data_IF_051632399532
#
_entry.id   IF_051632399532
#
_cell.length_a   1.000
_cell.length_b   1.000
_cell.length_c   1.000
_cell.angle_alpha   90.00
_cell.angle_beta   90.00
_cell.angle_gamma   90.00
#
_symmetry.space_group_name_H-M   'P 1'
#
loop_
_entity.id
_entity.type
_entity.pdbx_description
1 polymer ?
#
# COMPACT_ATOMS: atom_id res chain seq x y z
N UNK A 1 4.90 31.22 2.79
CA UNK A 1 5.62 29.47 3.59
C UNK A 1 4.73 28.72 3.96
N UNK A 2 3.55 29.53 4.35
CA UNK A 2 2.42 28.92 4.71
C UNK A 2 1.56 28.36 4.02
N UNK A 3 0.98 28.96 2.50
CA UNK A 3 -0.23 28.71 1.43
C UNK A 3 0.52 27.11 0.77
N UNK A 4 2.00 26.67 0.72
CA UNK A 4 2.19 25.91 0.06
C UNK A 4 1.98 24.16 0.50
N UNK A 5 1.67 24.41 2.19
CA UNK A 5 1.61 23.03 2.76
C UNK A 5 -0.15 22.43 2.29
N UNK A 6 -1.09 23.24 1.87
CA UNK A 6 -2.35 23.44 1.43
C UNK A 6 -2.33 22.56 0.12
N UNK A 7 -1.40 22.31 -0.80
CA UNK A 7 -1.93 22.05 -2.26
C UNK A 7 -1.55 20.26 -2.68
N UNK A 8 -0.73 19.70 -1.10
CA UNK A 8 -0.21 18.12 -1.13
C UNK A 8 -1.56 17.68 -0.47
N UNK A 9 -1.49 16.43 -0.72
CA UNK A 9 -2.64 15.50 0.10
C UNK A 9 -1.71 15.00 0.70
N UNK A 10 -0.64 14.26 0.76
CA UNK A 10 0.19 13.89 1.66
C UNK A 10 0.82 14.88 2.84
N UNK A 11 0.84 15.72 2.83
CA UNK A 11 1.97 16.98 3.86
C UNK A 11 0.16 17.34 4.07
N UNK A 12 -1.17 17.37 3.94
CA UNK A 12 -2.07 17.93 4.25
C UNK A 12 -2.19 16.93 5.03
N UNK A 13 -2.65 15.55 5.12
CA UNK A 13 -2.74 14.43 5.71
C UNK A 13 -1.81 14.45 7.06
N UNK A 14 -0.33 14.47 6.99
CA UNK A 14 0.86 14.53 8.03
C UNK A 14 0.74 15.77 8.81
N UNK A 15 -0.13 17.17 8.03
CA UNK A 15 -0.28 17.77 9.04
C UNK A 15 -1.13 17.86 10.51
N UNK A 16 -2.35 17.30 9.69
CA UNK A 16 -3.71 16.61 10.46
C UNK A 16 -2.88 15.84 11.77
N UNK A 17 -1.65 15.33 11.66
CA UNK A 17 -1.46 13.71 12.73
C UNK A 17 -0.53 14.24 13.37
N UNK A 18 0.07 15.61 13.05
CA UNK A 18 1.38 15.82 13.63
C UNK A 18 1.57 16.07 15.25
N UNK A 19 2.07 15.86 15.83
CA UNK A 19 2.51 15.77 17.64
C UNK A 19 3.95 16.63 17.60
N UNK A 20 5.06 16.57 16.87
CA UNK A 20 6.41 17.06 17.38
C UNK A 20 6.99 17.50 16.05
N UNK A 21 7.48 18.28 16.09
CA UNK A 21 8.23 18.79 14.45
C UNK A 21 7.76 20.16 13.64
N UNK A 22 7.73 19.76 12.24
CA UNK A 22 7.23 20.74 11.06
C UNK A 22 6.63 19.33 10.29
N UNK A 23 6.03 20.08 9.15
CA UNK A 23 5.84 18.99 8.06
C UNK A 23 6.51 20.02 6.76
N UNK A 24 7.89 20.07 6.76
CA UNK A 24 8.45 20.14 5.30
C UNK A 24 9.66 18.97 5.05
N UNK A 25 9.70 18.51 3.86
CA UNK A 25 10.29 17.41 3.15
C UNK A 25 11.60 17.57 3.65
N UNK A 26 11.77 16.21 3.92
CA UNK A 26 13.19 15.70 4.46
C UNK A 26 13.93 15.86 5.75
N UNK A 27 12.50 16.26 6.86
CA UNK A 27 12.65 16.95 7.99
C UNK A 27 11.79 15.77 8.92
N UNK A 28 12.87 15.16 9.97
CA UNK A 28 12.38 14.04 10.90
C UNK A 28 11.00 15.00 11.98
N UNK A 29 9.75 13.83 11.95
CA UNK A 29 8.49 15.24 12.89
C UNK A 29 8.13 13.82 13.56
N UNK A 30 7.21 13.84 14.03
CA UNK A 30 6.31 12.76 15.44
C UNK A 30 5.06 12.58 14.85
N UNK A 31 4.45 11.44 14.74
CA UNK A 31 2.90 11.60 14.21
C UNK A 31 2.11 10.79 14.65
N UNK A 32 1.07 11.09 14.64
CA UNK A 32 -0.28 10.15 15.51
C UNK A 32 -1.09 9.13 14.76
N UNK A 33 -0.86 7.55 14.07
CA UNK A 33 -1.18 7.70 13.16
C UNK A 33 -2.74 6.47 13.62
N UNK A 34 -3.63 6.31 12.42
CA UNK A 34 -5.07 6.51 12.73
C UNK A 34 -5.11 4.41 12.68
N UNK A 35 -4.02 3.54 12.46
CA UNK A 35 -4.42 2.31 12.32
C UNK A 35 -2.83 2.10 12.22
N UNK A 36 -2.50 0.72 12.63
CA UNK A 36 -1.26 0.04 12.92
C UNK A 36 -1.58 -1.33 12.58
N UNK A 37 -0.85 -1.68 11.07
CA UNK A 37 -0.75 -2.65 10.57
C UNK A 37 0.65 -3.47 11.00
N UNK A 38 0.36 -4.97 11.44
CA UNK A 38 1.51 -5.83 11.25
C UNK A 38 0.51 -7.36 11.16
N UNK A 39 1.78 -8.36 10.72
CA UNK A 39 1.53 -9.58 10.12
C UNK A 39 2.20 -10.63 10.70
N UNK A 40 2.41 -12.08 10.65
CA UNK A 40 2.91 -12.70 11.17
C UNK A 40 4.68 -12.99 10.10
N UNK A 41 5.18 -12.29 9.78
CA UNK A 41 6.70 -12.17 9.21
C UNK A 41 7.06 -10.86 10.29
N UNK A 42 6.37 -10.18 10.37
CA UNK A 42 6.96 -8.53 10.59
C UNK A 42 6.69 -8.14 12.16
N UNK A 43 5.72 -8.90 13.02
CA UNK A 43 5.43 -8.89 13.95
C UNK A 43 5.80 -9.20 15.17
N UNK A 44 6.44 -10.69 15.17
CA UNK A 44 6.93 -11.19 15.91
C UNK A 44 8.22 -10.69 16.23
N UNK A 45 9.31 -9.96 15.35
CA UNK A 45 10.45 -9.31 15.81
C UNK A 45 10.15 -8.22 16.89
N UNK A 46 9.13 -7.52 16.54
CA UNK A 46 8.61 -6.50 17.17
C UNK A 46 7.92 -6.80 18.62
N UNK A 47 7.18 -8.11 18.79
CA UNK A 47 7.19 -8.75 20.22
C UNK A 47 8.22 -8.70 21.04
N UNK A 48 9.49 -9.63 20.21
CA UNK A 48 10.55 -10.14 20.92
C UNK A 48 11.60 -8.57 21.06
N UNK A 49 11.39 -7.71 20.82
CA UNK A 49 11.49 -5.97 21.36
C UNK A 49 11.23 -5.69 22.86
N UNK A 50 10.04 -5.62 22.40
CA UNK A 50 8.69 -4.94 23.74
C UNK A 50 8.86 -5.86 24.80
N UNK A 51 9.24 -7.16 24.63
CA UNK A 51 9.65 -8.63 25.90
C UNK A 51 10.94 -7.81 26.23
N UNK A 52 11.69 -7.84 25.90
CA UNK A 52 13.02 -7.50 25.94
C UNK A 52 13.04 -6.13 26.51
N UNK A 53 12.36 -5.37 26.32
CA UNK A 53 12.16 -3.79 26.90
C UNK A 53 11.63 -4.10 28.14
N UNK A 54 10.38 -4.66 28.39
CA UNK A 54 9.61 -5.02 29.60
C UNK A 54 8.96 -4.11 29.36
N UNK A 55 7.95 -3.77 28.39
CA UNK A 55 7.17 -3.05 27.84
C UNK A 55 5.44 -3.55 29.00
N UNK A 56 5.01 -2.65 29.40
CA UNK A 56 4.23 -3.52 31.04
C UNK A 56 2.26 -3.01 29.97
N UNK A 57 2.24 -2.19 28.81
CA UNK A 57 1.36 -2.15 28.27
C UNK A 57 1.69 -1.38 26.74
N UNK A 58 0.50 -1.88 26.06
CA UNK A 58 0.87 -0.99 24.80
C UNK A 58 -0.27 0.88 24.54
N UNK A 59 -0.18 1.78 24.19
CA UNK A 59 -1.04 2.90 23.94
C UNK A 59 -1.74 2.97 23.02
N UNK A 60 -1.28 2.06 21.91
CA UNK A 60 -2.01 1.75 20.63
C UNK A 60 -2.96 0.47 20.17
N UNK A 61 -2.90 -0.40 21.53
CA UNK A 61 -3.70 -1.58 21.20
C UNK A 61 -5.07 -1.33 20.30
N UNK A 62 -5.92 -0.34 20.63
CA UNK A 62 -7.58 -0.17 19.79
C UNK A 62 -6.86 0.03 18.48
N UNK A 63 -6.08 0.97 17.74
CA UNK A 63 -5.56 1.07 16.42
C UNK A 63 -4.88 -0.07 15.97
N UNK A 64 -4.32 -1.10 16.76
CA UNK A 64 -3.63 -2.32 16.32
C UNK A 64 -3.92 -3.09 15.28
N UNK A 65 -4.53 -3.81 14.28
CA UNK A 65 -4.64 -4.91 13.59
C UNK A 65 -3.76 -5.80 13.31
N UNK A 66 -3.33 -7.07 13.71
CA UNK A 66 -2.90 -8.19 13.32
C UNK A 66 -3.16 -8.85 12.32
N UNK A 67 -2.51 -9.59 11.52
CA UNK A 67 -2.86 -10.51 10.67
C UNK A 67 -1.91 -11.81 10.31
N UNK A 68 -2.44 -12.81 9.93
CA UNK A 68 -2.15 -14.63 10.20
C UNK A 68 -1.81 -14.84 8.51
N UNK A 69 -1.81 -14.15 7.77
CA UNK A 69 -1.68 -14.13 6.29
C UNK A 69 -0.90 -14.65 5.63
N UNK A 70 0.42 -14.34 5.77
CA UNK A 70 1.88 -14.67 5.12
C UNK A 70 2.07 -16.22 5.10
N UNK A 71 2.13 -16.87 6.43
CA UNK A 71 2.13 -18.22 6.61
C UNK A 71 1.13 -19.11 6.18
N UNK A 72 0.03 -19.13 5.70
CA UNK A 72 -1.43 -19.89 5.47
C UNK A 72 -1.36 -21.27 4.98
N UNK A 73 -1.51 -22.31 5.17
CA UNK A 73 -1.58 -22.30 6.67
C UNK A 73 0.08 -22.59 6.82
N UNK A 74 0.42 -22.33 7.94
CA UNK A 74 2.50 -22.28 8.76
C UNK A 74 2.97 -23.12 7.92
N UNK A 75 4.31 -23.28 6.96
CA UNK A 75 4.79 -23.93 6.17
C UNK A 75 5.70 -25.01 6.97
N UNK A 76 6.17 -24.82 8.68
CA UNK A 76 7.01 -25.41 9.30
C UNK A 76 7.09 -24.52 10.99
N UNK A 77 7.38 -25.13 11.50
CA UNK A 77 7.51 -24.98 12.98
C UNK A 77 7.66 -23.22 13.35
N UNK A 78 8.15 -23.01 12.83
CA UNK A 78 8.81 -21.72 12.73
C UNK A 78 7.99 -20.42 12.57
N UNK A 79 6.98 -20.74 11.70
CA UNK A 79 6.03 -20.29 10.97
C UNK A 79 4.61 -20.18 11.88
N UNK A 80 4.41 -21.63 12.20
CA UNK A 80 3.74 -21.95 13.59
C UNK A 80 3.85 -21.04 14.35
N UNK A 81 4.68 -21.01 15.31
CA UNK A 81 5.74 -20.12 16.66
C UNK A 81 4.98 -19.04 16.25
N UNK A 82 5.48 -18.29 15.39
CA UNK A 82 5.14 -17.03 14.83
C UNK A 82 3.46 -16.66 14.69
N UNK A 83 3.01 -17.18 14.65
CA UNK A 83 1.61 -16.86 14.51
C UNK A 83 0.84 -17.78 16.06
N UNK A 84 1.14 -18.14 16.89
CA UNK A 84 0.75 -18.56 18.37
C UNK A 84 1.44 -17.50 19.21
N UNK A 85 2.90 -16.64 18.79
CA UNK A 85 3.23 -15.79 19.53
C UNK A 85 2.03 -14.16 19.37
N UNK A 86 1.54 -14.19 18.06
CA UNK A 86 1.00 -13.19 17.94
C UNK A 86 -0.43 -12.97 18.50
N UNK A 87 -0.87 -14.48 18.59
CA UNK A 87 -1.99 -14.86 19.53
C UNK A 87 -1.83 -14.10 20.82
N UNK A 88 -1.02 -15.02 21.33
CA UNK A 88 -0.34 -14.93 23.06
C UNK A 88 0.08 -13.61 23.35
N UNK A 89 0.23 -12.67 22.46
CA UNK A 89 0.33 -11.10 22.47
C UNK A 89 -0.52 -10.09 22.23
N UNK A 90 -1.11 -10.55 21.66
CA UNK A 90 -2.69 -10.28 21.66
C UNK A 90 -3.43 -10.29 22.92
N UNK A 91 -3.71 -11.05 23.46
CA UNK A 91 -4.51 -12.08 24.71
C UNK A 91 -4.02 -10.70 25.44
N UNK A 92 -3.02 -10.83 25.86
CA UNK A 92 -1.64 -9.78 27.34
C UNK A 92 -1.89 -8.34 27.14
N UNK A 93 -1.82 -7.89 25.63
CA UNK A 93 -1.88 -6.89 25.69
C UNK A 93 -3.35 -5.93 25.16
N UNK A 94 -4.52 -7.02 24.95
CA UNK A 94 -5.64 -6.77 24.84
C UNK A 94 -5.87 -6.07 23.32
N UNK A 95 -5.27 -6.70 22.25
CA UNK A 95 -5.45 -6.12 20.95
C UNK A 95 -6.37 -6.84 20.53
N UNK A 96 -7.81 -5.84 19.74
CA UNK A 96 -8.76 -6.65 20.13
C UNK A 96 -9.02 -7.45 18.61
N UNK A 97 -8.08 -7.14 17.58
CA UNK A 97 -8.35 -7.90 15.93
C UNK A 97 -6.92 -7.94 15.99
N UNK A 98 -7.48 -9.42 15.55
CA UNK A 98 -6.46 -10.74 14.76
C UNK A 98 -7.22 -11.53 14.04
N UNK A 99 -6.56 -11.21 12.53
CA UNK A 99 -7.45 -11.62 11.98
C UNK A 99 -6.62 -13.02 10.84
N UNK A 100 -7.43 -13.68 11.42
CA UNK A 100 -7.07 -15.88 11.60
C UNK A 100 -6.99 -16.03 9.64
N UNK A 101 -6.37 -17.08 9.84
CA UNK A 101 -6.24 -17.80 8.78
C UNK A 101 -7.17 -18.17 7.55
N UNK A 102 -7.82 -17.59 6.33
CA UNK A 102 -8.54 -17.87 5.67
C UNK A 102 -9.38 -16.89 5.32
N UNK A 103 -9.57 -15.78 6.77
CA UNK A 103 -10.32 -14.34 6.83
C UNK A 103 -10.20 -13.21 6.17
N UNK A 104 -8.76 -13.11 5.25
CA UNK A 104 -8.38 -12.41 4.36
C UNK A 104 -6.73 -12.20 4.40
N UNK A 105 -6.70 -11.40 3.33
CA UNK A 105 -4.92 -10.61 2.84
C UNK A 105 -4.94 -9.65 3.38
N UNK A 106 -3.98 -9.31 4.59
CA UNK A 106 -4.11 -8.26 4.85
C UNK A 106 -4.35 -6.88 3.95
N UNK A 107 -4.00 -6.46 2.80
CA UNK A 107 -3.40 -5.13 2.39
C UNK A 107 -5.45 -5.56 1.46
N UNK A 108 -5.89 -6.88 1.48
CA UNK A 108 -7.30 -6.69 0.82
C UNK A 108 -8.51 -6.05 2.05
N UNK A 109 -8.34 -7.31 3.04
CA UNK A 109 -9.36 -7.04 4.30
C UNK A 109 -9.03 -5.56 5.10
N UNK A 110 -7.64 -5.22 5.27
CA UNK A 110 -7.79 -3.69 6.03
C UNK A 110 -8.26 -2.75 5.05
N UNK A 111 -8.51 -2.71 3.96
CA UNK A 111 -9.33 -1.29 2.58
C UNK A 111 -10.21 -1.98 2.04
N UNK A 112 -10.89 -2.89 2.55
CA UNK A 112 -12.57 -3.37 2.14
C UNK A 112 -13.86 -2.55 2.36
N UNK A 113 -13.42 -2.62 4.10
CA UNK A 113 -14.51 -2.04 4.50
C UNK A 113 -13.97 -0.74 4.65
N UNK A 114 -15.33 0.27 4.66
CA UNK A 114 -14.72 1.73 5.45
C UNK A 114 -14.31 1.91 6.86
N UNK A 115 -13.46 1.33 6.87
CA UNK A 115 -11.90 0.92 8.51
C UNK A 115 -11.77 1.76 8.28
N UNK A 116 -10.81 1.94 6.80
CA UNK A 116 -9.59 3.40 6.76
C UNK A 116 -10.15 4.07 5.49
N UNK A 117 -10.49 4.97 6.17
CA UNK A 117 -10.92 6.84 5.45
C UNK A 117 -9.89 7.51 4.93
N UNK A 118 -10.33 8.25 4.00
CA UNK A 118 -9.65 9.07 3.55
C UNK A 118 -9.53 10.19 4.36
N UNK A 119 -8.20 10.33 4.33
CA UNK A 119 -7.13 11.72 5.09
C UNK A 119 -7.06 10.16 6.16
N UNK A 120 -7.15 9.78 6.85
CA UNK A 120 -6.27 8.71 7.56
C UNK A 120 -4.80 8.43 7.28
N UNK A 121 -3.93 8.23 8.56
CA UNK A 121 -2.50 8.13 8.19
C UNK A 121 -2.68 6.88 9.23
N UNK A 122 -1.79 5.80 8.10
CA UNK A 122 -1.77 4.25 8.17
C UNK A 122 -0.33 4.13 7.96
N UNK A 123 -0.03 3.27 9.07
CA UNK A 123 1.28 2.92 9.58
C UNK A 123 1.13 1.33 8.83
N UNK A 124 2.06 0.41 8.71
CA UNK A 124 2.07 -1.46 8.19
C UNK A 124 3.73 -1.70 8.22
N UNK A 125 3.68 -2.91 8.97
CA UNK A 125 5.46 -3.15 8.39
C UNK A 125 4.96 -4.05 7.38
N UNK A 126 4.71 -4.26 5.95
CA UNK A 126 4.77 -4.22 5.33
C UNK A 126 4.77 -3.17 3.59
N UNK A 127 5.53 -3.56 2.65
CA UNK A 127 5.42 -2.32 1.75
C UNK A 127 4.34 -2.28 0.89
N UNK A 128 3.74 -3.20 0.80
CA UNK A 128 2.57 -2.75 0.16
C UNK A 128 1.06 -1.97 0.85
N UNK A 129 1.27 -2.33 2.01
CA UNK A 129 0.63 -0.72 2.81
C UNK A 129 0.18 0.47 1.95
N UNK A 130 0.57 0.56 0.93
CA UNK A 130 0.28 1.54 0.22
C UNK A 130 -0.94 1.45 -0.53
N UNK A 131 -1.45 0.21 -0.41
CA UNK A 131 -2.89 0.04 -1.17
C UNK A 131 -3.80 0.86 -0.57
N UNK A 132 -3.80 1.30 0.63
CA UNK A 132 -4.75 2.29 1.34
C UNK A 132 -4.89 3.78 0.69
N UNK A 133 -3.87 4.35 0.01
CA UNK A 133 -3.80 5.08 -1.21
C UNK A 133 -4.68 5.04 -1.62
N UNK A 134 -5.28 4.31 -2.30
CA UNK A 134 -6.91 4.38 -2.81
C UNK A 134 -7.82 4.43 -2.01
N UNK A 135 -7.80 4.71 -0.84
CA UNK A 135 -9.04 5.54 -0.01
C UNK A 135 -8.73 6.69 0.13
N UNK A 136 -7.67 7.32 -0.41
CA UNK A 136 -7.70 8.52 -0.53
C UNK A 136 -6.55 9.00 1.12
N UNK A 137 -5.93 7.87 2.06
CA UNK A 137 -5.25 7.59 3.28
C UNK A 137 -4.12 7.87 2.77
N UNK A 138 -2.85 8.09 3.71
CA UNK A 138 -1.58 8.21 3.57
C UNK A 138 -1.12 6.93 4.52
N UNK A 139 -0.94 5.75 3.25
CA UNK A 139 -0.30 4.55 4.07
C UNK A 139 1.10 4.49 3.96
N UNK A 140 2.04 4.66 5.08
CA UNK A 140 3.14 4.63 5.26
C UNK A 140 3.58 2.84 5.56
N UNK A 141 4.85 2.40 4.79
CA UNK A 141 5.64 1.31 5.02
C UNK A 141 6.37 1.34 6.18
N UNK A 142 6.68 1.15 7.16
CA UNK A 142 7.46 0.88 8.31
C UNK A 142 8.19 -0.28 9.04
N UNK A 143 9.31 -0.31 9.07
CA UNK A 143 9.95 -1.85 9.89
C UNK A 143 9.63 -2.12 11.25
N UNK A 144 9.77 -3.72 11.79
CA UNK A 144 9.71 -4.24 12.70
C UNK A 144 9.81 -3.69 14.10
N UNK A 145 10.97 -2.73 13.93
CA UNK A 145 11.42 -1.79 15.43
C UNK A 145 10.56 -0.65 14.93
N UNK A 146 9.74 0.36 14.41
CA UNK A 146 9.29 1.56 14.28
C UNK A 146 7.63 0.69 14.77
N UNK A 147 6.91 -0.73 14.67
CA UNK A 147 5.78 -1.40 14.89
C UNK A 147 5.88 -1.52 16.28
N UNK A 148 7.11 -1.57 16.53
CA UNK A 148 6.98 -2.00 18.04
C UNK A 148 6.77 -0.67 18.97
N UNK A 149 7.56 0.49 18.98
CA UNK A 149 7.63 1.79 19.50
C UNK A 149 6.17 2.21 19.04
N UNK A 150 5.58 2.33 17.54
CA UNK A 150 4.32 2.46 17.07
C UNK A 150 3.24 1.95 18.20
N UNK A 151 2.99 0.53 18.43
CA UNK A 151 2.00 -0.13 19.35
C UNK A 151 2.76 0.31 20.96
N UNK A 152 4.07 0.79 21.20
CA UNK A 152 3.85 0.63 22.75
C UNK A 152 3.80 2.48 22.91
N UNK A 153 3.49 3.43 22.27
CA UNK A 153 3.44 4.89 22.33
C UNK A 153 2.56 5.27 22.01
N UNK A 154 1.66 4.58 20.73
CA UNK A 154 0.90 5.24 19.94
C UNK A 154 1.36 6.12 18.72
N UNK A 155 2.56 6.47 18.64
CA UNK A 155 3.24 7.58 18.05
C UNK A 155 4.59 7.06 17.02
N UNK A 156 4.77 7.73 16.35
CA UNK A 156 6.00 6.48 15.30
C UNK A 156 6.55 8.29 14.71
N UNK A 157 8.19 8.29 14.52
CA UNK A 157 8.42 9.13 13.49
C UNK A 157 8.45 8.93 12.31
N UNK A 158 8.61 9.91 11.42
CA UNK A 158 8.67 10.15 9.66
C UNK A 158 9.69 11.08 9.21
N UNK A 159 10.97 10.86 8.66
CA UNK A 159 11.31 11.50 7.85
C UNK A 159 10.50 12.11 6.57
N UNK A 160 9.85 13.19 6.69
CA UNK A 160 8.84 13.86 5.70
C UNK A 160 8.93 13.46 4.38
N UNK A 161 8.16 12.34 3.40
CA UNK A 161 8.38 12.24 1.98
C UNK A 161 8.09 13.83 1.06
N UNK A 162 9.76 13.60 0.06
CA UNK A 162 8.80 14.77 -0.96
C UNK A 162 6.84 14.39 -1.28
N UNK A 163 6.27 14.68 -1.95
CA UNK A 163 5.16 14.92 -2.39
C UNK A 163 5.67 14.91 -3.90
N UNK A 164 5.41 13.70 -5.09
CA UNK A 164 5.77 13.56 -5.87
C UNK A 164 3.94 13.33 -6.92
N UNK A 165 3.81 14.34 -7.49
CA UNK A 165 2.74 14.11 -8.71
C UNK A 165 3.08 12.41 -9.88
N UNK A 166 2.13 11.75 -9.73
CA UNK A 166 2.23 10.84 -11.16
C UNK A 166 0.49 11.44 -11.84
N UNK A 167 1.04 11.98 -13.05
CA UNK A 167 -0.43 11.88 -13.77
C UNK A 167 -0.52 11.11 -15.04
N UNK A 168 -1.60 10.02 -14.83
CA UNK A 168 -1.98 9.18 -16.29
C UNK A 168 -2.56 10.33 -16.99
N UNK A 169 -2.12 10.14 -17.81
CA UNK A 169 -2.57 10.55 -19.33
C UNK A 169 -3.23 9.74 -20.23
N UNK A 170 -4.45 9.63 -20.71
CA UNK A 170 -4.87 9.11 -21.87
C UNK A 170 -5.74 8.33 -21.73
N UNK A 171 -6.42 7.12 -22.66
CA UNK A 171 -7.21 6.15 -22.28
C UNK A 171 -6.24 4.64 -23.33
N UNK A 172 -6.19 3.27 -22.24
CA UNK A 172 -5.26 2.24 -22.50
C UNK A 172 -6.00 1.59 -23.83
N UNK A 173 -6.02 0.89 -24.62
CA UNK A 173 -5.97 -0.29 -25.18
C UNK A 173 -7.90 -1.11 -24.11
N UNK A 174 -8.72 -1.24 -24.91
CA UNK A 174 -9.60 -2.11 -24.07
C UNK A 174 -9.42 -3.38 -23.55
N UNK A 175 -8.05 -3.96 -23.84
CA UNK A 175 -7.70 -5.26 -23.47
C UNK A 175 -6.51 -4.83 -22.36
N UNK A 176 -6.38 -3.73 -22.06
CA UNK A 176 -5.86 -3.22 -20.88
C UNK A 176 -6.70 -2.79 -19.38
N UNK A 177 -6.05 -3.74 -18.34
CA UNK A 177 -6.14 -3.61 -17.10
C UNK A 177 -5.65 -2.43 -16.23
N UNK A 178 -6.28 -2.50 -14.86
CA UNK A 178 -5.49 -1.80 -13.87
C UNK A 178 -4.13 -2.13 -13.71
N UNK A 179 -3.49 -2.95 -13.72
CA UNK A 179 -2.14 -4.01 -13.17
C UNK A 179 -1.59 -3.52 -14.73
N UNK A 180 -1.68 -3.58 -15.92
CA UNK A 180 -1.10 -2.63 -16.78
C UNK A 180 -0.18 -1.81 -16.86
N UNK A 181 -1.32 -0.60 -16.70
CA UNK A 181 -1.63 0.91 -15.71
C UNK A 181 -0.41 0.91 -14.72
N UNK A 182 -0.38 0.24 -13.96
CA UNK A 182 0.71 0.25 -12.85
C UNK A 182 1.72 -0.42 -13.08
N UNK A 183 1.96 -1.65 -14.21
CA UNK A 183 3.01 -1.97 -14.75
C UNK A 183 3.96 -1.02 -15.37
N UNK A 184 2.74 0.05 -16.30
CA UNK A 184 3.10 1.06 -17.08
C UNK A 184 3.92 2.47 -16.06
N UNK A 185 3.37 2.57 -14.73
CA UNK A 185 4.03 3.72 -14.03
C UNK A 185 5.12 3.28 -13.68
N UNK A 186 5.13 1.95 -13.16
CA UNK A 186 6.34 1.42 -12.25
C UNK A 186 7.74 1.31 -13.43
N UNK A 187 7.13 0.44 -14.45
CA UNK A 187 8.27 0.63 -15.43
C UNK A 187 8.86 2.48 -15.86
N UNK A 188 7.95 3.80 -15.66
CA UNK A 188 8.27 4.53 -15.84
C UNK A 188 9.55 5.16 -15.02
N UNK A 189 8.97 5.11 -13.65
CA UNK A 189 9.25 5.86 -12.54
C UNK A 189 10.72 4.68 -12.38
N UNK A 190 10.97 3.34 -12.44
CA UNK A 190 11.93 2.69 -12.16
C UNK A 190 11.87 2.00 -10.78
N UNK A 191 12.12 1.23 -10.54
CA UNK A 191 11.65 0.44 -9.09
C UNK A 191 12.66 1.16 -7.98
N UNK A 192 13.18 2.30 -7.91
CA UNK A 192 13.94 3.71 -6.87
C UNK A 192 13.33 5.14 -7.04
N UNK A 193 12.53 5.33 -8.43
CA UNK A 193 11.90 6.24 -8.31
C UNK A 193 10.85 7.38 -7.53
N UNK A 194 10.91 6.62 -6.99
CA UNK A 194 9.91 7.18 -5.51
C UNK A 194 10.15 7.05 -4.18
N UNK A 195 11.88 6.81 -3.76
CA UNK A 195 12.83 6.95 -2.80
C UNK A 195 12.55 8.34 -2.42
N UNK A 196 12.14 8.23 -1.50
CA UNK A 196 12.70 9.49 -0.44
C UNK A 196 10.96 10.45 -0.56
N UNK A 197 10.19 9.99 -1.62
CA UNK A 197 8.61 10.35 -2.23
C UNK A 197 7.92 10.01 -1.65
N UNK A 198 6.53 10.50 -1.18
CA UNK A 198 4.82 10.11 -1.60
C UNK A 198 4.20 10.26 -2.57
N UNK A 199 3.69 9.29 -3.88
CA UNK A 199 3.32 9.41 -5.09
C UNK A 199 1.76 9.96 -4.87
N UNK A 200 1.36 11.36 -5.24
CA UNK A 200 0.42 11.19 -5.34
C UNK A 200 -0.24 11.15 -7.09
N UNK A 201 -1.41 10.33 -7.08
CA UNK A 201 -1.32 10.09 -7.97
C UNK A 201 -3.14 10.00 -8.73
N UNK A 202 -3.09 10.58 -9.90
CA UNK A 202 -4.38 11.55 -10.56
C UNK A 202 -4.53 11.26 -12.02
N UNK A 203 -5.13 11.45 -12.72
CA UNK A 203 -5.28 11.13 -14.38
C UNK A 203 -7.30 10.53 -14.01
N UNK A 204 -7.96 11.23 -15.19
CA UNK A 204 -9.22 10.90 -15.65
C UNK A 204 -9.33 9.35 -15.81
N UNK A 205 -8.44 8.19 -16.44
CA UNK A 205 -8.58 6.70 -15.88
C UNK A 205 -9.40 6.42 -14.82
N UNK A 206 -8.25 7.16 -13.46
CA UNK A 206 -8.95 6.82 -12.74
C UNK A 206 -10.52 6.36 -11.93
N UNK A 207 -11.67 7.80 -12.24
CA UNK A 207 -12.66 8.23 -12.48
C UNK A 207 -13.23 6.52 -13.32
N UNK A 208 -13.10 5.88 -13.99
CA UNK A 208 -13.53 4.71 -15.04
C UNK A 208 -13.07 3.19 -14.17
N UNK A 209 -12.03 3.31 -13.61
CA UNK A 209 -11.56 2.16 -12.84
C UNK A 209 -12.41 1.92 -11.65
N UNK A 210 -12.90 0.78 -11.54
CA UNK A 210 -12.83 -0.15 -10.48
C UNK A 210 -12.31 0.18 -8.96
N UNK A 211 -13.08 0.11 -8.04
CA UNK A 211 -12.19 0.50 -6.35
C UNK A 211 -11.03 -0.44 -6.27
N UNK A 212 -10.92 -1.66 -7.12
CA UNK A 212 -10.15 -3.25 -6.89
C UNK A 212 -8.72 -2.41 -7.31
N UNK A 213 -8.96 -1.88 -9.31
CA UNK A 213 -8.39 -1.35 -10.08
C UNK A 213 -7.20 0.14 -9.28
N UNK A 214 -8.13 0.83 -8.51
CA UNK A 214 -7.45 1.89 -8.07
C UNK A 214 -6.29 1.34 -6.60
N UNK A 215 -6.97 -0.14 -6.14
CA UNK A 215 -5.75 -0.53 -5.47
C UNK A 215 -4.81 -0.89 -5.34
N UNK A 216 -5.00 -1.71 -6.42
CA UNK A 216 -4.22 -2.14 -7.82
C UNK A 216 -2.84 -1.52 -8.14
N UNK A 217 -3.38 -0.35 -8.39
CA UNK A 217 -2.40 1.04 -9.16
C UNK A 217 -1.42 1.50 -7.63
N UNK A 218 -2.47 1.61 -6.58
CA UNK A 218 -1.98 2.03 -4.88
C UNK A 218 -0.54 1.04 -4.64
N UNK A 219 -1.07 0.13 -4.66
CA UNK A 219 -0.09 -1.37 -4.17
C UNK A 219 1.05 -1.30 -4.67
N UNK A 220 0.78 -1.47 -6.32
CA UNK A 220 1.92 -1.36 -6.94
C UNK A 220 2.83 -0.39 -7.16
N UNK A 221 2.59 1.27 -6.80
CA UNK A 221 3.42 2.08 -6.12
C UNK A 221 4.54 1.43 -5.17
N UNK A 222 4.77 0.52 -4.85
CA UNK A 222 5.37 0.14 -3.66
C UNK A 222 6.94 -0.33 -4.51
N UNK A 223 6.62 -0.90 -5.18
CA UNK A 223 7.45 -1.16 -6.51
C UNK A 223 8.87 -0.41 -6.81
N UNK A 224 8.21 0.88 -6.30
CA UNK A 224 9.36 1.99 -7.31
C UNK A 224 9.64 2.50 -5.95
N UNK A 225 9.90 1.92 -5.00
CA UNK A 225 10.42 2.22 -3.24
C UNK A 225 9.90 3.39 -2.74
N UNK A 226 8.54 3.78 -2.87
CA UNK A 226 8.06 5.32 -2.15
C UNK A 226 7.93 4.54 -1.09
N UNK A 227 7.63 5.98 0.14
CA UNK A 227 7.34 6.22 1.33
C UNK A 227 5.38 5.72 1.75
N UNK A 228 4.81 6.27 0.38
CA UNK A 228 3.21 6.24 0.19
C UNK A 228 2.98 6.83 -1.23
N UNK A 229 1.75 6.22 -1.10
CA UNK A 229 0.86 6.56 -2.24
C UNK A 229 -0.76 7.13 -1.53
N UNK A 230 -1.46 8.29 -2.51
CA UNK A 230 -2.41 8.61 -2.33
C UNK A 230 -2.92 8.92 -3.89
N UNK A 231 -4.43 8.36 -4.18
CA UNK A 231 -4.94 8.56 -5.11
C UNK A 231 -5.58 10.11 -4.95
N UNK A 232 -5.71 11.07 -5.62
CA UNK A 232 -5.83 12.19 -5.06
C UNK A 232 -7.32 12.73 -6.43
N UNK A 233 -7.89 12.11 -6.94
CA UNK A 233 -8.80 12.41 -7.85
C UNK A 233 -10.26 12.23 -7.16
N UNK A 234 -10.78 11.60 -6.07
CA UNK A 234 -11.65 11.40 -5.35
C UNK A 234 -11.76 12.21 -4.32
N UNK A 235 -10.62 13.13 -3.89
CA UNK A 235 -10.16 14.25 -2.69
C UNK A 235 -10.65 15.36 -3.49
N UNK A 236 -11.12 15.97 -4.85
CA UNK A 236 -11.04 16.84 -5.57
C UNK A 236 -12.73 17.29 -4.70
N UNK A 237 -12.74 19.04 -3.78
CA UNK A 237 -13.75 19.58 -3.71
C UNK A 237 -13.94 19.24 -2.04
N UNK A 238 -13.12 18.15 -1.67
CA UNK A 238 -13.17 17.70 0.20
C UNK A 238 -12.65 18.68 0.68
N UNK A 239 -11.98 19.85 1.00
CA UNK A 239 -10.79 20.29 1.56
C UNK A 239 -10.09 21.57 0.49
N UNK A 240 -8.77 21.54 1.73
CA UNK A 240 -7.82 22.65 0.82
C UNK A 240 -7.33 22.06 -0.10
N UNK A 241 -7.39 20.69 -0.49
CA UNK A 241 -6.53 20.01 -2.03
C UNK A 241 -6.67 20.11 -3.10
N UNK A 242 -6.34 21.86 -3.30
CA UNK A 242 -6.00 21.85 -5.36
C UNK A 242 -5.16 21.14 -4.95
N UNK A 243 -4.69 20.00 -5.53
CA UNK A 243 -3.49 19.58 -6.30
C UNK A 243 -2.84 20.66 -7.17
N UNK A 244 -1.92 21.32 -6.96
CA UNK A 244 -1.29 22.38 -7.80
C UNK A 244 0.45 22.24 -7.77
N UNK A 245 0.41 20.93 -8.50
CA UNK A 245 1.18 20.02 -9.21
C UNK A 245 2.66 21.11 -9.98
N UNK A 246 2.07 22.57 -9.81
CA UNK A 246 3.49 23.08 -10.34
C UNK A 246 5.36 22.79 -10.38
N UNK A 247 5.42 21.81 -9.30
CA UNK A 247 7.00 21.78 -8.92
C UNK A 247 7.48 20.45 -9.54
N UNK A 248 6.38 19.75 -9.03
CA UNK A 248 7.68 18.17 -9.41
C UNK A 248 6.40 16.83 -9.43
N UNK A 249 6.31 16.77 -10.97
CA UNK A 249 5.69 15.80 -11.68
C UNK A 249 5.79 15.06 -12.56
N UNK A 250 5.59 13.81 -12.90
CA UNK A 250 5.22 12.97 -14.25
C UNK A 250 4.19 12.68 -15.01
N UNK A 251 4.57 13.35 -15.95
CA UNK A 251 3.19 12.82 -16.60
C UNK A 251 3.28 11.49 -17.16
N UNK A 252 2.21 10.53 -17.35
CA UNK A 252 2.91 9.15 -18.28
C UNK A 252 1.60 8.85 -19.03
N UNK A 253 1.94 8.79 -20.33
CA UNK A 253 0.77 8.79 -21.29
C UNK A 253 0.65 7.13 -21.36
N UNK A 254 -0.87 6.81 -20.82
CA UNK A 254 -1.38 5.42 -21.39
C UNK A 254 -2.07 5.30 -22.12
N UNK A 255 -2.06 5.94 -23.26
CA UNK A 255 -2.90 6.16 -24.58
C UNK A 255 -2.54 5.02 -25.44
N UNK A 256 -3.82 4.30 -26.17
CA UNK A 256 -3.51 2.82 -27.32
C UNK A 256 -2.39 1.74 -26.14
N UNK A 257 -2.44 1.84 -24.82
CA UNK A 257 -1.60 1.15 -24.09
C UNK A 257 -2.13 0.13 -23.89
N UNK A 258 -1.59 -1.37 -24.88
CA UNK A 258 -1.95 -2.93 -25.15
C UNK A 258 -1.26 -3.37 -23.67
N UNK A 259 -1.93 -4.75 -23.31
CA UNK A 259 -1.87 -5.44 -22.09
C UNK A 259 -0.31 -5.51 -21.83
N UNK A 260 0.55 -5.23 -20.62
CA UNK A 260 1.69 -5.10 -20.26
C UNK A 260 2.06 -6.45 -19.60
N UNK A 261 3.44 -7.18 -19.32
CA UNK A 261 4.08 -7.83 -18.63
C UNK A 261 5.34 -7.33 -17.94
N UNK A 262 5.90 -7.76 -16.92
CA UNK A 262 7.03 -7.96 -16.02
C UNK A 262 7.42 -8.72 -16.62
N UNK A 263 8.82 -8.85 -17.26
CA UNK A 263 10.17 -9.94 -17.10
C UNK A 263 11.08 -9.92 -16.16
N UNK A 264 11.76 -11.41 -16.61
CA UNK A 264 12.00 -11.43 -14.96
C UNK A 264 13.40 -10.63 -15.04
N UNK A 265 13.52 -10.12 -13.60
CA UNK A 265 14.51 -9.41 -12.95
C UNK A 265 13.82 -8.27 -12.67
N UNK A 266 13.12 -7.62 -12.53
CA UNK A 266 12.66 -6.51 -11.84
C UNK A 266 11.41 -6.30 -12.41
N UNK A 267 10.10 -5.83 -11.03
CA UNK A 267 8.96 -5.48 -11.83
C UNK A 267 8.59 -4.12 -12.57
N UNK A 268 10.16 -3.54 -12.68
CA UNK A 268 9.91 -2.06 -13.77
C UNK A 268 10.78 -2.19 -15.15
N UNK A 269 10.89 -4.01 -15.28
CA UNK A 269 11.32 -4.14 -16.44
C UNK A 269 10.12 -4.96 -17.21
N UNK A 270 9.49 -3.84 -17.71
CA UNK A 270 8.21 -3.93 -18.48
C UNK A 270 7.97 -4.24 -20.06
N UNK A 271 7.33 -5.09 -20.48
CA UNK A 271 7.11 -5.35 -21.96
C UNK A 271 5.85 -5.83 -22.67
N UNK A 272 5.84 -4.97 -23.74
CA UNK A 272 4.13 -5.26 -24.38
C UNK A 272 4.31 -6.82 -24.25
N UNK A 273 2.40 -7.47 -23.90
CA UNK A 273 2.76 -9.07 -23.89
C UNK A 273 2.49 -9.26 -25.37
N UNK A 274 2.66 -8.91 -26.07
CA UNK A 274 3.07 -9.58 -27.69
C UNK A 274 4.26 -9.53 -28.06
N UNK A 275 5.29 -9.05 -27.12
CA UNK A 275 6.92 -9.21 -27.46
C UNK A 275 7.20 -10.55 -26.67
N UNK A 276 6.45 -10.97 -25.69
CA UNK A 276 6.56 -12.47 -25.23
C UNK A 276 6.30 -13.30 -25.48
N UNK A 277 4.89 -13.31 -26.73
CA UNK A 277 3.81 -13.66 -27.05
C UNK A 277 4.59 -15.11 -27.41
N UNK A 278 4.11 -16.26 -27.15
CA UNK A 278 4.79 -17.97 -27.73
C UNK A 278 5.86 -18.56 -26.81
N UNK A 279 6.12 -17.78 -25.40
CA UNK A 279 7.13 -18.46 -25.05
C UNK A 279 6.39 -19.52 -23.96
N UNK A 280 6.80 -20.76 -23.76
CA UNK A 280 6.79 -21.07 -22.63
C UNK A 280 6.32 -21.42 -21.63
N UNK A 281 5.13 -21.46 -20.93
CA UNK A 281 5.06 -21.05 -19.14
C UNK A 281 4.21 -22.45 -18.81
N UNK A 282 5.21 -23.08 -17.50
CA UNK A 282 4.80 -24.38 -16.96
C UNK A 282 4.00 -24.25 -15.93
N UNK A 283 3.67 -22.80 -15.41
CA UNK A 283 2.81 -22.36 -14.36
C UNK A 283 2.12 -21.46 -14.36
N UNK A 284 0.87 -21.14 -13.66
CA UNK A 284 0.77 -19.77 -13.89
C UNK A 284 -0.35 -19.79 -12.39
N UNK A 285 0.27 -18.75 -11.88
CA UNK A 285 0.16 -18.33 -10.22
C UNK A 285 -1.20 -16.60 -10.30
N UNK A 286 -2.21 -16.87 -10.14
CA UNK A 286 -3.38 -15.97 -9.87
C UNK A 286 -3.98 -15.48 -8.26
N UNK A 287 -3.14 -14.63 -8.11
CA UNK A 287 -3.51 -14.38 -6.53
C UNK A 287 -2.63 -13.06 -6.24
N UNK A 288 -2.64 -13.27 -4.88
CA UNK A 288 -1.90 -11.86 -3.87
C UNK A 288 -2.65 -10.48 -3.88
N UNK A 289 -1.83 -9.72 -2.86
CA UNK A 289 -2.69 -8.71 -2.54
C UNK A 289 -3.08 -7.51 -3.98
N UNK A 290 -2.16 -7.82 -4.60
CA UNK A 290 -2.19 -7.30 -6.40
C UNK A 290 -3.21 -7.26 -7.06
N UNK A 291 -3.40 -8.52 -7.05
CA UNK A 291 -4.30 -8.96 -7.97
C UNK A 291 -5.15 -10.40 -7.75
N UNK A 292 -5.85 -10.45 -6.47
CA UNK A 292 -6.67 -11.68 -6.67
C UNK A 292 -7.87 -10.93 -5.67
N UNK A 293 -8.21 -9.86 -6.04
CA UNK A 293 -9.56 -9.54 -5.93
C UNK A 293 -10.64 -9.86 -6.72
N UNK A 294 -11.95 -9.33 -5.77
CA UNK A 294 -13.54 -10.23 -6.57
C UNK A 294 -13.75 -10.22 -8.31
N UNK A 295 -13.34 -8.52 -8.47
CA UNK A 295 -12.84 -8.22 -10.11
C UNK A 295 -12.29 -9.14 -10.70
N UNK A 296 -10.54 -8.97 -10.34
CA UNK A 296 -9.98 -10.28 -10.51
C UNK A 296 -10.07 -11.66 -11.04
N UNK A 297 -10.56 -12.27 -9.72
CA UNK A 297 -11.55 -13.48 -10.29
C UNK A 297 -12.14 -13.43 -11.04
N UNK A 298 -13.66 -12.88 -11.29
CA UNK A 298 -14.36 -12.36 -11.63
C UNK A 298 -14.06 -12.48 -13.13
N UNK A 299 -12.99 -11.57 -14.13
CA UNK A 299 -12.48 -11.61 -14.87
C UNK A 299 -11.90 -13.17 -15.29
N UNK A 300 -10.67 -13.78 -14.81
CA UNK A 300 -10.67 -15.35 -14.52
C UNK A 300 -11.62 -16.12 -15.45
N UNK A 301 -12.65 -15.95 -13.99
CA UNK A 301 -14.05 -16.77 -14.57
C UNK A 301 -14.05 -16.80 -15.72
N UNK A 302 -14.52 -16.02 -15.88
CA UNK A 302 -14.92 -15.66 -17.75
C UNK A 302 -13.67 -16.14 -18.93
N UNK A 303 -12.62 -15.69 -18.47
CA UNK A 303 -11.54 -16.38 -19.62
C UNK A 303 -11.28 -17.87 -19.24
N UNK A 304 -11.68 -18.51 -18.37
CA UNK A 304 -11.55 -19.85 -18.19
C UNK A 304 -12.68 -20.28 -17.94
N UNK A 305 -14.25 -20.29 -18.61
CA UNK A 305 -15.02 -20.51 -19.02
C UNK A 305 -15.43 -21.75 -19.87
N UNK A 306 -15.70 -23.09 -19.83
CA UNK A 306 -15.61 -24.16 -20.29
C UNK A 306 -14.67 -24.58 -20.84
N UNK A 307 -13.45 -24.37 -20.48
CA UNK A 307 -12.44 -24.53 -20.50
C UNK A 307 -11.72 -25.54 -19.83
N UNK A 308 -10.66 -26.89 -19.97
CA UNK A 308 -9.80 -27.56 -19.14
C UNK A 308 -8.69 -26.96 -18.99
N UNK A 309 -7.95 -27.07 -17.88
CA UNK A 309 -6.54 -26.92 -17.63
C UNK A 309 -5.68 -27.69 -17.27
#
# INVERSE_FOLDING_TARGET
>A
MSDEIGTSATLSILFQHLLEGNVEPGNPSVFAPDHIMGHDITTPPAIKMLDRKGIPFLRAASKTVLYLDHFTPPKDLESAENCRMIDEFSDRFGIDEVVNWGEGICHVHMFEDDRVKQGDLVIGADSHITTGGANGALCTPIGSTDLAVAMASGEFWLEIPEPFGVVLEGIPDVWAEAKDIALRMVSWLGSGGGTGRSLEIEGEILEWLPVDGKKTISNMASETSCMGSVITNDMAGQGPFESNWSWNSEHITIDDMGPQIAVPGSPDMVENVENVAGKAVDQVFIGSCTNGRLDDLRLLSEILKGKKI
#
